data_IF_159427490305
#
_entry.id   IF_159427490305
#
_cell.length_a   1.000
_cell.length_b   1.000
_cell.length_c   1.000
_cell.angle_alpha   90.00
_cell.angle_beta   90.00
_cell.angle_gamma   90.00
#
_symmetry.space_group_name_H-M   'P 1'
#
loop_
_entity.id
_entity.type
_entity.pdbx_description
1 polymer ?
#
# COMPACT_ATOMS: atom_id res chain seq x y z
N UNK A 1 17.49 31.10 -73.44
CA UNK A 1 16.18 29.80 -73.20
C UNK A 1 16.81 28.88 -71.68
N UNK A 2 16.19 29.73 -71.01
CA UNK A 2 16.48 29.08 -69.35
C UNK A 2 15.83 27.87 -69.17
N UNK A 3 16.56 26.89 -69.13
CA UNK A 3 16.22 25.60 -68.46
C UNK A 3 16.08 25.95 -67.03
N UNK A 4 14.44 25.66 -66.55
CA UNK A 4 13.92 25.65 -65.57
C UNK A 4 14.43 24.69 -64.73
N UNK A 5 15.27 25.18 -63.50
CA UNK A 5 15.86 23.76 -63.37
C UNK A 5 14.49 23.19 -61.94
N UNK A 6 13.52 22.09 -62.31
CA UNK A 6 12.37 21.91 -61.57
C UNK A 6 12.66 20.29 -60.92
N UNK A 7 12.48 20.99 -59.76
CA UNK A 7 12.71 19.80 -58.91
C UNK A 7 11.55 19.07 -58.44
N UNK A 8 11.68 17.14 -58.57
CA UNK A 8 10.34 16.85 -58.39
C UNK A 8 10.17 16.61 -56.83
N UNK A 9 9.02 16.66 -56.22
CA UNK A 9 9.11 16.55 -54.48
C UNK A 9 7.50 15.74 -54.66
N UNK A 10 8.18 14.76 -54.02
CA UNK A 10 7.41 13.58 -53.24
C UNK A 10 6.67 14.47 -51.68
N UNK A 11 5.68 14.55 -51.62
CA UNK A 11 4.69 14.72 -49.47
C UNK A 11 4.32 13.10 -49.50
N UNK A 12 5.07 12.51 -48.79
CA UNK A 12 4.34 10.93 -47.82
C UNK A 12 3.29 11.68 -46.74
N UNK A 13 1.81 12.04 -46.98
CA UNK A 13 1.10 12.10 -46.30
C UNK A 13 0.95 10.53 -44.90
N UNK A 14 -0.11 11.19 -44.08
CA UNK A 14 -0.22 10.37 -42.92
C UNK A 14 -1.16 9.22 -43.58
N UNK A 15 -1.44 7.81 -42.59
CA UNK A 15 -2.65 6.73 -43.22
C UNK A 15 -3.86 7.58 -42.72
N UNK A 16 -4.63 7.24 -43.97
CA UNK A 16 -4.43 6.37 -44.81
C UNK A 16 -4.37 7.25 -46.59
N UNK A 17 -3.77 8.34 -46.19
CA UNK A 17 -3.58 9.07 -47.33
C UNK A 17 -2.16 8.56 -48.53
N UNK A 18 -2.38 8.27 -49.73
CA UNK A 18 -1.55 8.18 -50.46
C UNK A 18 -0.29 9.63 -50.78
N UNK A 19 0.85 9.57 -51.14
CA UNK A 19 1.94 10.28 -52.05
C UNK A 19 1.54 11.09 -52.61
N UNK A 20 1.71 12.23 -52.15
CA UNK A 20 1.09 12.98 -53.24
C UNK A 20 2.54 13.85 -54.11
N UNK A 21 2.68 13.89 -55.58
CA UNK A 21 3.83 14.50 -55.95
C UNK A 21 3.70 15.39 -56.55
N UNK A 22 4.44 16.58 -56.30
CA UNK A 22 4.50 17.85 -57.16
C UNK A 22 5.39 17.92 -58.05
N UNK A 23 5.36 18.08 -59.38
CA UNK A 23 6.11 18.09 -60.52
C UNK A 23 6.26 19.73 -60.95
N UNK A 24 7.34 20.12 -61.37
CA UNK A 24 7.39 21.36 -62.12
C UNK A 24 7.20 22.87 -61.22
N UNK A 25 7.48 22.25 -59.83
CA UNK A 25 6.98 23.75 -58.88
C UNK A 25 8.31 24.83 -59.35
N UNK A 26 8.37 25.63 -59.60
CA UNK A 26 9.34 27.31 -59.04
C UNK A 26 10.28 27.09 -58.10
N UNK A 27 11.65 26.91 -57.91
CA UNK A 27 12.36 27.09 -56.64
C UNK A 27 12.00 28.29 -55.83
N UNK A 28 11.88 29.22 -56.41
CA UNK A 28 10.43 30.53 -55.50
C UNK A 28 9.06 30.22 -54.67
N UNK A 29 8.78 29.00 -55.44
CA UNK A 29 7.50 29.02 -54.25
C UNK A 29 8.04 28.50 -53.01
N UNK A 30 7.44 28.51 -51.99
CA UNK A 30 7.21 28.48 -50.72
C UNK A 30 6.83 26.79 -50.53
N UNK A 31 7.07 26.72 -49.06
CA UNK A 31 7.15 25.13 -48.73
C UNK A 31 5.22 25.64 -47.85
N UNK A 32 4.69 26.42 -47.90
CA UNK A 32 3.38 26.58 -47.31
C UNK A 32 2.45 26.90 -48.96
N UNK A 33 2.72 27.21 -49.47
CA UNK A 33 2.55 27.32 -51.05
C UNK A 33 1.97 25.62 -51.75
N UNK A 34 2.41 24.78 -51.12
CA UNK A 34 2.43 23.20 -51.92
C UNK A 34 0.57 22.71 -51.38
N UNK A 35 -0.14 22.90 -52.43
CA UNK A 35 -1.32 22.58 -52.51
C UNK A 35 -1.90 20.68 -51.75
N UNK A 36 -1.47 20.75 -50.44
CA UNK A 36 -1.53 19.23 -49.59
C UNK A 36 -3.12 19.28 -49.52
N UNK A 37 -3.69 17.67 -49.86
CA UNK A 37 -5.30 17.53 -49.92
C UNK A 37 -5.27 17.50 -48.31
N UNK A 38 -5.07 18.75 -47.56
CA UNK A 38 -5.33 18.26 -46.28
C UNK A 38 -5.93 20.38 -45.63
N UNK A 39 -7.38 19.82 -45.20
CA UNK A 39 -7.90 21.55 -44.92
C UNK A 39 -6.69 22.03 -44.67
N UNK A 40 -6.76 23.46 -44.49
CA UNK A 40 -6.03 24.79 -44.16
C UNK A 40 -5.88 24.84 -42.85
N UNK A 41 -7.08 24.49 -41.78
CA UNK A 41 -6.90 24.42 -41.00
C UNK A 41 -6.68 23.31 -39.86
N UNK A 42 -6.44 22.09 -40.47
CA UNK A 42 -5.36 20.92 -40.18
C UNK A 42 -3.85 20.95 -40.38
N UNK A 43 -3.89 21.97 -40.99
CA UNK A 43 -2.38 22.06 -41.64
C UNK A 43 -1.62 23.03 -40.28
N UNK A 44 -1.88 23.62 -39.39
CA UNK A 44 -1.47 24.44 -38.36
C UNK A 44 -1.42 22.88 -37.34
N UNK A 45 -1.96 22.06 -37.50
CA UNK A 45 -1.63 20.16 -36.43
C UNK A 45 -1.01 19.75 -37.28
N UNK A 46 -0.38 19.91 -38.57
CA UNK A 46 0.93 19.46 -39.10
C UNK A 46 1.72 20.23 -38.67
N UNK A 47 3.17 19.08 -39.41
CA UNK A 47 4.41 19.86 -39.99
C UNK A 47 4.97 19.10 -40.61
N UNK A 48 5.77 19.64 -41.70
CA UNK A 48 6.35 18.84 -42.70
C UNK A 48 7.90 18.85 -42.55
N UNK A 49 8.45 17.64 -42.73
CA UNK A 49 9.36 17.50 -42.24
C UNK A 49 10.33 16.92 -43.77
N UNK A 50 11.60 17.30 -43.78
CA UNK A 50 12.36 16.86 -44.88
C UNK A 50 13.16 15.56 -44.63
N UNK A 51 13.83 14.96 -45.54
CA UNK A 51 14.79 13.82 -45.26
C UNK A 51 16.23 14.88 -45.07
N UNK A 52 16.61 14.14 -44.12
CA UNK A 52 17.51 14.82 -43.25
C UNK A 52 18.11 16.16 -42.87
N UNK A 53 16.49 16.97 -43.19
CA UNK A 53 16.39 18.53 -43.10
C UNK A 53 15.24 18.51 -41.58
N UNK A 54 15.26 19.23 -40.60
CA UNK A 54 14.71 18.87 -39.70
C UNK A 54 12.93 19.64 -40.12
N UNK A 55 12.11 20.36 -39.01
CA UNK A 55 10.90 20.70 -39.16
C UNK A 55 11.00 21.68 -39.96
N UNK A 56 10.40 21.64 -41.55
CA UNK A 56 10.00 23.06 -42.66
C UNK A 56 9.27 23.82 -41.77
N UNK A 57 9.65 25.04 -41.71
CA UNK A 57 8.90 26.03 -41.87
C UNK A 57 8.03 26.58 -42.55
N UNK A 58 6.75 27.02 -43.15
CA UNK A 58 5.46 27.78 -44.55
C UNK A 58 6.69 28.30 -45.17
N UNK A 59 7.43 29.28 -44.74
CA UNK A 59 8.11 30.53 -45.16
C UNK A 59 9.72 30.25 -45.87
N UNK A 60 9.85 29.08 -45.88
CA UNK A 60 11.08 28.40 -46.10
C UNK A 60 10.93 28.25 -48.48
N UNK A 61 11.62 28.82 -48.55
CA UNK A 61 11.58 28.28 -50.47
C UNK A 61 12.75 27.13 -50.92
N UNK A 62 11.63 26.56 -52.18
CA UNK A 62 12.15 25.11 -52.43
C UNK A 62 13.58 24.54 -52.71
N UNK A 63 13.72 26.02 -53.30
CA UNK A 63 15.75 26.14 -53.35
C UNK A 63 16.41 25.80 -51.97
N UNK A 64 16.07 26.12 -50.90
CA UNK A 64 16.92 25.40 -49.80
C UNK A 64 17.22 23.68 -49.47
N UNK A 65 16.26 23.48 -50.45
CA UNK A 65 15.91 22.28 -50.00
C UNK A 65 16.36 21.22 -51.25
N UNK A 66 17.06 22.25 -52.70
CA UNK A 66 17.68 21.23 -53.55
C UNK A 66 18.75 20.63 -53.41
N UNK A 67 19.25 19.66 -53.15
CA UNK A 67 20.35 19.06 -52.96
C UNK A 67 21.91 19.64 -53.99
N UNK A 68 22.48 20.53 -53.10
CA UNK A 68 23.34 21.48 -54.00
C UNK A 68 24.69 20.17 -55.04
N UNK A 69 25.04 19.18 -54.90
CA UNK A 69 25.54 18.41 -54.80
C UNK A 69 24.63 17.08 -56.06
N UNK A 70 23.60 17.36 -56.16
CA UNK A 70 22.86 16.67 -56.69
C UNK A 70 21.12 17.06 -57.06
N UNK A 71 21.20 18.20 -58.49
CA UNK A 71 20.13 18.86 -58.52
C UNK A 71 19.15 17.77 -58.67
N UNK A 72 19.10 16.51 -59.50
CA UNK A 72 18.11 15.90 -60.06
C UNK A 72 17.38 15.11 -58.90
N UNK A 73 18.39 14.93 -58.11
CA UNK A 73 17.71 14.25 -56.81
C UNK A 73 16.05 14.57 -56.34
N UNK A 74 15.19 13.83 -56.36
CA UNK A 74 14.14 14.20 -55.57
C UNK A 74 13.63 14.64 -54.35
N UNK A 75 12.90 15.14 -54.04
CA UNK A 75 12.82 15.98 -52.69
C UNK A 75 11.72 14.80 -51.95
N UNK A 76 11.65 14.55 -50.62
CA UNK A 76 11.33 13.31 -50.31
C UNK A 76 10.57 14.39 -48.89
N UNK A 77 9.54 14.42 -48.84
CA UNK A 77 8.68 15.23 -47.82
C UNK A 77 8.02 14.53 -46.89
N UNK A 78 7.57 14.66 -45.23
CA UNK A 78 6.47 14.14 -44.56
C UNK A 78 5.96 14.82 -43.80
N UNK A 79 4.43 14.68 -44.01
CA UNK A 79 4.16 15.30 -43.24
C UNK A 79 3.47 14.26 -41.92
N UNK A 80 3.45 15.37 -40.91
CA UNK A 80 3.72 14.44 -39.80
C UNK A 80 2.44 15.41 -38.88
N UNK A 81 1.22 14.65 -38.36
CA UNK A 81 0.18 15.54 -37.66
C UNK A 81 1.28 15.80 -35.95
N UNK A 82 0.53 16.96 -35.74
CA UNK A 82 1.31 17.50 -34.41
C UNK A 82 0.08 17.05 -33.53
N UNK A 83 0.01 16.29 -32.36
CA UNK A 83 -0.98 15.99 -31.38
C UNK A 83 -0.89 16.89 -30.25
N UNK A 84 -1.98 17.45 -30.52
CA UNK A 84 -2.23 18.75 -29.19
C UNK A 84 -2.46 18.09 -27.92
N UNK A 85 -0.67 17.71 -27.45
CA UNK A 85 -0.82 16.87 -26.11
C UNK A 85 1.18 16.71 -26.05
N UNK A 86 1.35 16.95 -24.59
CA UNK A 86 2.66 17.21 -24.43
C UNK A 86 2.88 15.41 -23.76
N UNK A 87 4.46 15.16 -24.44
CA UNK A 87 5.02 13.65 -24.15
C UNK A 87 5.03 13.43 -22.32
N UNK A 88 4.20 14.16 -21.36
CA UNK A 88 4.06 14.07 -20.42
C UNK A 88 3.55 13.21 -19.83
N UNK A 89 3.12 11.65 -20.15
CA UNK A 89 2.38 10.92 -19.66
C UNK A 89 3.29 9.38 -19.33
N UNK A 90 4.53 9.46 -19.71
CA UNK A 90 4.73 8.33 -19.65
C UNK A 90 6.36 8.61 -18.39
N UNK A 91 6.74 10.07 -18.86
CA UNK A 91 7.52 10.23 -17.17
C UNK A 91 6.52 10.40 -15.88
N UNK A 92 5.20 10.67 -15.96
CA UNK A 92 4.03 10.19 -14.91
C UNK A 92 3.73 8.77 -14.23
N UNK A 93 3.61 8.21 -15.50
CA UNK A 93 4.01 6.49 -15.17
C UNK A 93 5.04 5.79 -14.24
N UNK A 94 6.37 6.53 -14.71
CA UNK A 94 7.40 6.24 -14.39
C UNK A 94 7.26 6.91 -12.36
N UNK A 95 7.32 7.70 -12.31
CA UNK A 95 7.06 8.43 -11.19
C UNK A 95 6.41 7.60 -10.06
N UNK A 96 5.41 7.02 -10.85
CA UNK A 96 3.92 6.56 -9.75
C UNK A 96 4.72 5.15 -9.78
N UNK A 97 5.32 4.59 -10.82
CA UNK A 97 5.87 2.84 -10.54
C UNK A 97 7.30 3.16 -9.43
N UNK A 98 7.89 4.00 -9.92
CA UNK A 98 8.98 4.27 -8.26
C UNK A 98 8.62 4.42 -7.39
N UNK A 99 7.19 5.15 -7.06
CA UNK A 99 6.51 5.52 -5.59
C UNK A 99 6.35 4.27 -5.64
N UNK A 100 5.74 3.54 -6.03
CA UNK A 100 5.03 1.88 -5.41
C UNK A 100 6.68 1.05 -4.84
N UNK A 101 7.42 1.15 -5.98
CA UNK A 101 8.77 -0.06 -5.65
C UNK A 101 9.47 0.65 -3.93
N UNK A 102 9.17 2.09 -4.20
CA UNK A 102 10.00 2.28 -2.51
C UNK A 102 9.66 2.14 -1.52
N UNK A 103 7.62 1.53 -1.63
CA UNK A 103 7.49 1.49 -0.49
C UNK A 103 7.73 -0.20 -0.38
N UNK A 104 7.66 -1.15 -0.75
CA UNK A 104 7.42 -2.57 -0.97
C UNK A 104 8.76 -2.57 -0.14
N UNK A 105 10.27 -1.86 -0.20
CA UNK A 105 11.77 -2.23 0.36
C UNK A 105 11.16 -2.24 1.97
N UNK A 106 10.38 -1.17 2.28
CA UNK A 106 10.10 -0.85 3.50
C UNK A 106 8.88 -1.98 4.53
N UNK A 107 8.80 -2.97 3.35
CA UNK A 107 7.77 -3.73 4.56
C UNK A 107 8.72 -5.33 4.74
N UNK A 108 9.58 -5.02 5.59
CA UNK A 108 10.56 -5.99 6.31
C UNK A 108 9.67 -7.35 6.34
N UNK A 109 9.10 -8.10 5.31
CA UNK A 109 8.39 -9.89 5.14
C UNK A 109 9.55 -10.49 5.43
N UNK A 110 10.52 -10.62 6.26
CA UNK A 110 11.79 -11.39 6.70
C UNK A 110 10.97 -12.66 7.85
N UNK A 111 9.97 -12.70 7.72
CA UNK A 111 9.13 -13.60 8.91
C UNK A 111 9.48 -15.38 8.33
N UNK A 112 9.48 -15.44 6.95
CA UNK A 112 9.99 -16.60 6.60
C UNK A 112 11.42 -17.02 6.45
N UNK A 113 12.70 -16.36 6.61
CA UNK A 113 13.69 -16.06 6.21
C UNK A 113 14.10 -17.70 7.97
N UNK A 114 15.00 -18.04 7.82
CA UNK A 114 15.79 -18.58 8.86
C UNK A 114 17.11 -17.91 9.15
N UNK A 115 17.19 -18.24 10.65
CA UNK A 115 18.77 -18.39 11.69
C UNK A 115 19.74 -18.86 10.56
N UNK A 116 21.08 -18.84 11.36
CA UNK A 116 22.01 -19.63 11.34
C UNK A 116 21.79 -21.43 11.46
N UNK A 117 21.07 -21.34 12.88
CA UNK A 117 20.58 -22.33 13.25
C UNK A 117 19.38 -23.23 13.16
N UNK A 118 19.05 -22.79 11.67
CA UNK A 118 17.76 -23.25 10.74
C UNK A 118 15.97 -22.95 11.08
N UNK A 119 16.09 -22.34 12.47
CA UNK A 119 14.94 -21.61 12.76
C UNK A 119 14.41 -20.90 12.17
N UNK A 120 13.07 -20.27 11.81
CA UNK A 120 12.38 -19.36 11.16
C UNK A 120 12.33 -18.47 12.00
N UNK A 121 12.65 -17.02 11.69
CA UNK A 121 12.27 -15.70 12.28
C UNK A 121 10.90 -15.68 13.08
N UNK A 122 10.09 -16.14 12.54
CA UNK A 122 8.39 -16.09 12.76
C UNK A 122 8.34 -16.81 14.10
N UNK A 123 9.14 -18.37 14.28
CA UNK A 123 9.27 -19.18 15.25
C UNK A 123 9.49 -18.28 16.62
N UNK A 124 10.66 -17.82 16.54
CA UNK A 124 11.68 -17.03 17.58
C UNK A 124 10.50 -15.94 17.77
N UNK A 125 10.68 -14.93 16.96
CA UNK A 125 9.23 -13.54 17.65
C UNK A 125 8.34 -14.03 18.24
N UNK A 126 7.28 -15.44 17.94
CA UNK A 126 6.35 -16.17 18.88
C UNK A 126 6.94 -16.83 20.08
N UNK A 127 8.40 -17.01 20.41
CA UNK A 127 8.91 -17.66 21.47
C UNK A 127 8.70 -16.65 22.47
N UNK A 128 9.68 -15.11 22.01
CA UNK A 128 10.00 -14.49 22.65
C UNK A 128 8.54 -13.40 22.87
N UNK A 129 7.53 -13.15 22.30
CA UNK A 129 5.99 -12.37 22.34
C UNK A 129 5.96 -13.42 23.65
N UNK A 130 6.20 -15.03 23.55
CA UNK A 130 5.56 -15.68 24.50
C UNK A 130 5.82 -15.58 26.31
N UNK A 131 7.67 -15.60 26.07
CA UNK A 131 8.13 -15.65 27.16
C UNK A 131 7.71 -14.25 27.67
N UNK A 132 7.70 -13.13 26.74
CA UNK A 132 7.21 -11.35 27.35
C UNK A 132 5.69 -11.31 28.28
N UNK A 133 4.75 -12.24 27.99
CA UNK A 133 3.07 -12.94 28.11
C UNK A 133 3.71 -13.60 29.44
N UNK A 134 4.46 -14.21 29.84
CA UNK A 134 4.85 -15.25 31.25
C UNK A 134 5.10 -14.46 32.26
N UNK A 135 6.77 -13.48 31.71
CA UNK A 135 6.81 -12.60 32.40
C UNK A 135 5.93 -11.53 33.33
N UNK A 136 5.52 -10.97 32.10
CA UNK A 136 4.01 -9.95 32.49
C UNK A 136 3.08 -10.39 33.23
N UNK A 137 2.97 -11.66 33.32
CA UNK A 137 1.96 -12.23 33.86
C UNK A 137 2.47 -12.26 35.39
N UNK A 138 3.20 -13.22 35.53
CA UNK A 138 3.94 -13.19 36.57
C UNK A 138 4.31 -11.77 37.63
N UNK A 139 4.55 -10.62 36.73
CA UNK A 139 5.14 -9.16 37.33
C UNK A 139 3.48 -9.14 37.96
N UNK A 140 2.31 -9.37 37.22
CA UNK A 140 1.31 -8.78 37.41
C UNK A 140 0.96 -9.48 38.94
N UNK A 141 1.30 -11.09 38.79
CA UNK A 141 0.35 -11.54 39.60
C UNK A 141 1.58 -11.24 41.37
N UNK A 142 2.62 -11.01 41.05
CA UNK A 142 3.37 -10.85 42.56
C UNK A 142 3.01 -9.15 42.90
N UNK A 143 2.67 -8.25 42.04
CA UNK A 143 2.15 -6.97 42.52
C UNK A 143 1.22 -7.36 43.12
N UNK A 144 0.00 -8.05 42.66
CA UNK A 144 -1.54 -8.27 43.38
C UNK A 144 -1.25 -9.33 44.93
N UNK A 145 -0.54 -9.91 44.85
CA UNK A 145 -0.25 -11.01 45.73
C UNK A 145 0.59 -9.72 46.64
N UNK A 146 1.34 -9.25 46.73
CA UNK A 146 1.67 -8.24 47.40
C UNK A 146 1.02 -6.86 47.98
N UNK A 147 -0.02 -6.18 46.88
CA UNK A 147 -1.00 -5.17 47.48
C UNK A 147 -1.97 -6.10 48.16
N UNK A 148 -2.62 -7.76 47.84
CA UNK A 148 -3.12 -8.50 49.05
C UNK A 148 -2.50 -8.14 50.30
N UNK A 149 -1.31 -8.60 50.23
CA UNK A 149 -0.86 -8.58 51.80
C UNK A 149 -0.83 -7.64 52.28
N UNK A 150 -0.43 -6.48 52.31
CA UNK A 150 -0.33 -5.26 52.29
C UNK A 150 -2.02 -4.63 53.11
N UNK A 151 -3.01 -4.89 52.13
CA UNK A 151 -3.98 -4.93 52.50
C UNK A 151 -4.53 -5.68 53.77
N UNK A 152 -4.10 -7.01 53.71
CA UNK A 152 -4.45 -7.83 54.83
C UNK A 152 -3.72 -7.54 56.08
N UNK A 153 -2.82 -7.08 56.05
CA UNK A 153 -1.13 -6.69 57.61
C UNK A 153 -2.42 -4.99 57.90
N UNK A 154 -2.70 -4.62 57.08
CA UNK A 154 -3.71 -2.83 57.69
C UNK A 154 -4.79 -3.52 58.38
N UNK A 155 -5.34 -4.25 57.65
CA UNK A 155 -6.53 -4.66 58.89
C UNK A 155 -6.56 -5.33 59.63
N UNK A 156 -5.30 -5.78 59.80
CA UNK A 156 -4.66 -6.66 61.19
C UNK A 156 -4.61 -5.80 62.32
N UNK A 157 -3.75 -4.87 61.43
CA UNK A 157 -3.25 -3.17 62.34
C UNK A 157 -4.28 -2.85 62.91
N UNK A 158 -5.26 -3.02 61.97
CA UNK A 158 -6.36 -1.72 62.81
C UNK A 158 -7.98 -3.12 63.60
N UNK A 159 -7.58 -4.53 63.40
CA UNK A 159 -8.46 -4.24 64.45
C UNK A 159 -7.71 -5.74 65.92
N UNK A 160 -6.78 -5.04 65.94
CA UNK A 160 -5.82 -5.50 67.08
C UNK A 160 -5.70 -7.18 67.27
N UNK A 161 -5.36 -8.06 66.23
CA UNK A 161 -5.20 -9.13 66.51
C UNK A 161 -3.68 -9.29 67.07
N UNK A 162 -3.28 -10.00 68.23
CA UNK A 162 -2.19 -9.98 68.06
C UNK A 162 -1.86 -11.63 67.30
N UNK A 163 -0.50 -11.56 66.81
CA UNK A 163 -0.13 -12.92 66.69
C UNK A 163 0.10 -13.26 67.68
N UNK A 164 -0.20 -14.70 69.05
CA UNK A 164 -0.53 -15.28 69.68
C UNK A 164 -1.22 -15.94 69.77
N UNK A 165 -0.83 -17.65 69.51
CA UNK A 165 -1.30 -18.88 70.02
C UNK A 165 -2.63 -19.07 70.33
N UNK A 166 -2.91 -19.49 69.16
CA UNK A 166 -4.38 -20.29 68.57
C UNK A 166 -3.97 -22.07 67.70
N UNK A 167 -2.66 -22.30 67.93
CA UNK A 167 -2.82 -23.65 67.13
C UNK A 167 -2.47 -24.46 68.31
N UNK A 168 -2.78 -25.40 68.82
CA UNK A 168 -3.02 -26.67 69.56
C UNK A 168 -4.38 -26.72 69.69
N UNK A 169 -4.68 -28.43 69.59
CA UNK A 169 -4.09 -29.60 69.11
C UNK A 169 -5.53 -30.49 68.66
N UNK A 170 -5.56 -31.12 67.59
CA UNK A 170 -4.77 -32.89 67.83
C UNK A 170 -5.03 -33.16 66.03
N UNK A 171 -3.78 -34.16 65.36
CA UNK A 171 -3.91 -35.09 64.69
C UNK A 171 -3.02 -34.98 63.26
N UNK A 172 -2.50 -35.46 63.16
CA UNK A 172 -1.35 -37.00 63.05
C UNK A 172 -0.94 -37.13 62.29
N UNK A 173 0.29 -37.46 61.82
CA UNK A 173 1.20 -38.88 60.65
C UNK A 173 1.23 -37.84 59.69
N UNK A 174 2.42 -38.21 59.49
CA UNK A 174 4.18 -38.47 59.28
C UNK A 174 4.71 -38.48 58.29
N UNK A 175 6.14 -38.53 58.29
CA UNK A 175 7.18 -38.71 57.23
C UNK A 175 7.74 -37.59 56.67
N UNK A 176 8.91 -37.13 57.29
CA UNK A 176 10.13 -37.35 56.83
C UNK A 176 10.86 -36.81 55.66
N UNK A 177 11.61 -35.70 55.76
CA UNK A 177 13.06 -35.20 56.11
C UNK A 177 14.21 -36.12 54.92
N UNK A 178 14.78 -35.06 54.81
CA UNK A 178 16.32 -35.49 53.68
C UNK A 178 16.85 -34.48 52.87
N UNK A 179 17.78 -33.16 53.43
CA UNK A 179 18.28 -32.01 52.95
C UNK A 179 19.40 -32.30 53.72
N UNK A 180 20.65 -32.51 52.32
CA UNK A 180 21.89 -32.16 52.69
C UNK A 180 22.77 -31.80 51.31
N UNK A 181 23.42 -30.96 51.97
CA UNK A 181 25.04 -30.02 51.09
C UNK A 181 25.55 -30.94 50.50
N UNK A 182 26.56 -30.43 49.21
CA UNK A 182 27.91 -30.18 48.45
C UNK A 182 28.25 -31.16 49.24
N UNK A 183 29.67 -31.64 48.70
CA UNK A 183 30.56 -31.31 47.59
C UNK A 183 31.60 -32.14 47.02
N UNK A 184 31.83 -31.69 45.67
CA UNK A 184 33.29 -31.76 44.76
C UNK A 184 33.40 -33.47 44.19
N UNK A 185 34.04 -34.16 43.22
CA UNK A 185 35.53 -33.87 42.11
C UNK A 185 35.51 -34.77 41.24
N UNK A 186 35.81 -34.16 39.96
CA UNK A 186 36.62 -34.08 38.71
C UNK A 186 35.73 -35.64 38.11
N UNK A 187 36.11 -35.62 36.37
CA UNK A 187 36.23 -36.76 35.30
C UNK A 187 35.44 -37.30 35.12
N UNK A 188 35.24 -36.99 33.61
CA UNK A 188 34.60 -37.88 32.37
C UNK A 188 35.44 -38.83 32.75
N UNK A 189 35.49 -40.23 31.62
CA UNK A 189 34.60 -39.85 29.87
C UNK A 189 33.85 -41.05 29.70
N UNK A 190 32.73 -40.51 28.68
CA UNK A 190 32.38 -41.41 27.19
C UNK A 190 31.72 -43.27 27.39
N UNK A 191 30.50 -42.66 27.45
CA UNK A 191 29.63 -43.76 25.96
C UNK A 191 28.48 -45.22 26.33
N UNK A 192 27.18 -44.50 25.85
CA UNK A 192 26.87 -45.13 25.22
C UNK A 192 25.41 -46.09 25.50
N UNK A 193 24.38 -45.52 25.39
CA UNK A 193 23.44 -46.43 24.87
C UNK A 193 22.46 -47.00 25.87
N UNK A 194 20.96 -46.60 26.29
CA UNK A 194 20.62 -47.09 27.33
C UNK A 194 18.55 -47.49 26.68
N UNK A 195 18.65 -48.80 26.84
CA UNK A 195 17.72 -49.38 26.62
C UNK A 195 15.94 -48.74 27.29
N UNK A 196 15.10 -49.33 26.66
CA UNK A 196 13.96 -50.11 27.58
C UNK A 196 12.15 -49.47 27.28
N UNK A 197 11.29 -50.50 27.06
CA UNK A 197 10.29 -50.09 26.90
C UNK A 197 8.82 -50.16 27.69
N UNK A 198 7.45 -49.56 27.38
CA UNK A 198 6.71 -49.13 27.91
C UNK A 198 6.23 -49.84 28.73
N UNK A 199 4.93 -49.79 29.91
CA UNK A 199 4.36 -50.27 30.70
C UNK A 199 3.28 -49.29 31.22
N UNK A 200 1.69 -49.80 30.84
CA UNK A 200 0.59 -48.88 30.91
C UNK A 200 0.16 -48.73 32.09
N UNK A 201 -0.37 -47.46 32.57
CA UNK A 201 -1.32 -47.06 34.08
C UNK A 201 -2.87 -46.44 33.59
N UNK A 202 -3.97 -46.91 33.97
CA UNK A 202 -4.81 -47.00 33.45
C UNK A 202 -5.37 -45.83 34.19
N UNK A 203 -5.79 -43.92 34.10
CA UNK A 203 -6.39 -43.10 34.98
C UNK A 203 -7.70 -43.38 34.36
N UNK A 204 -8.82 -43.65 35.68
CA UNK A 204 -10.00 -44.20 35.92
C UNK A 204 -10.95 -42.42 36.02
N UNK A 205 -11.91 -42.69 34.59
CA UNK A 205 -12.21 -41.73 34.05
C UNK A 205 -13.62 -41.27 34.66
N UNK A 206 -13.82 -42.44 35.76
CA UNK A 206 -15.29 -42.09 36.44
C UNK A 206 -15.28 -40.70 37.87
N UNK A 207 -14.08 -40.61 37.82
CA UNK A 207 -13.85 -39.48 38.77
C UNK A 207 -14.13 -38.23 38.41
N UNK A 208 -13.77 -37.61 37.18
CA UNK A 208 -13.74 -36.44 36.39
C UNK A 208 -15.42 -36.07 36.40
N UNK A 209 -15.97 -37.08 36.33
CA UNK A 209 -17.29 -36.92 35.34
C UNK A 209 -18.43 -36.49 36.55
N UNK A 210 -18.29 -36.61 37.91
CA UNK A 210 -18.57 -36.36 39.26
C UNK A 210 -18.38 -34.75 39.44
N UNK A 211 -17.54 -33.55 38.71
CA UNK A 211 -16.98 -32.52 39.27
C UNK A 211 -17.56 -31.76 37.69
N UNK A 212 -18.66 -32.06 37.03
CA UNK A 212 -19.38 -31.06 36.17
C UNK A 212 -19.92 -30.06 36.51
N UNK A 213 -19.04 -29.21 36.89
CA UNK A 213 -19.67 -27.77 37.93
C UNK A 213 -20.42 -27.25 36.53
N UNK A 214 -21.57 -27.12 36.21
CA UNK A 214 -22.70 -26.02 35.79
C UNK A 214 -22.03 -24.98 35.52
N UNK A 215 -21.59 -24.58 34.36
CA UNK A 215 -20.98 -23.32 33.91
C UNK A 215 -22.40 -21.78 34.18
N UNK A 216 -22.58 -21.58 34.99
CA UNK A 216 -23.52 -20.42 35.36
C UNK A 216 -22.40 -19.16 35.38
N UNK A 217 -21.78 -19.11 34.90
CA UNK A 217 -21.18 -17.64 34.32
C UNK A 217 -21.85 -16.24 33.79
N UNK A 218 -23.04 -16.32 34.15
CA UNK A 218 -23.92 -15.29 33.84
C UNK A 218 -23.41 -14.15 33.30
N UNK A 219 -22.14 -13.70 33.71
CA UNK A 219 -21.41 -12.68 33.34
C UNK A 219 -20.59 -13.25 32.09
N UNK A 220 -20.13 -14.09 31.60
CA UNK A 220 -19.83 -14.41 30.53
C UNK A 220 -20.80 -13.89 29.35
N UNK A 221 -21.78 -14.51 29.82
CA UNK A 221 -23.76 -13.93 29.19
C UNK A 221 -23.85 -12.33 28.58
N UNK A 222 -23.40 -11.48 29.69
CA UNK A 222 -23.62 -10.42 30.14
C UNK A 222 -22.47 -10.00 29.10
N UNK A 223 -21.53 -10.05 29.19
CA UNK A 223 -20.55 -9.51 28.30
C UNK A 223 -19.88 -10.37 27.18
N UNK A 224 -20.53 -11.55 26.70
CA UNK A 224 -20.68 -11.41 25.49
C UNK A 224 -22.12 -10.82 24.52
N UNK A 225 -23.09 -10.30 25.57
CA UNK A 225 -24.21 -9.49 25.10
C UNK A 225 -23.71 -8.53 24.83
N UNK A 226 -23.16 -7.36 25.74
CA UNK A 226 -22.21 -6.22 25.51
C UNK A 226 -21.26 -6.15 24.70
N UNK A 227 -20.54 -6.89 24.26
CA UNK A 227 -19.64 -7.22 23.15
C UNK A 227 -20.48 -7.49 21.74
N UNK A 228 -21.57 -8.27 21.65
CA UNK A 228 -22.44 -8.27 20.34
C UNK A 228 -22.60 -6.62 20.05
N UNK A 229 -23.47 -6.24 21.01
CA UNK A 229 -24.21 -4.99 20.58
C UNK A 229 -23.17 -3.69 20.50
N UNK A 230 -21.92 -3.55 21.08
CA UNK A 230 -20.63 -3.11 20.46
C UNK A 230 -20.49 -3.03 19.33
N UNK A 231 -20.62 -4.62 18.76
CA UNK A 231 -20.34 -4.82 17.03
C UNK A 231 -21.51 -4.14 16.29
N UNK A 232 -22.44 -4.27 16.77
CA UNK A 232 -23.97 -4.34 16.03
C UNK A 232 -23.83 -2.41 16.41
N UNK A 233 -23.97 -2.00 17.23
CA UNK A 233 -23.83 -0.41 16.74
C UNK A 233 -22.85 0.34 16.30
N UNK A 234 -21.90 -0.41 16.13
CA UNK A 234 -20.78 0.57 15.37
C UNK A 234 -21.06 -0.21 13.91
N UNK A 235 -21.38 -0.64 13.85
CA UNK A 235 -22.00 -1.60 12.26
C UNK A 235 -23.12 -0.80 11.56
N UNK A 236 -24.01 -0.43 12.88
CA UNK A 236 -25.21 0.39 12.13
C UNK A 236 -24.69 1.96 12.33
N UNK A 237 -24.01 2.25 12.84
CA UNK A 237 -23.50 4.04 12.92
C UNK A 237 -21.99 3.62 11.43
N UNK A 238 -21.20 2.65 11.13
CA UNK A 238 -20.91 2.60 9.84
C UNK A 238 -21.56 2.63 8.74
N UNK A 239 -22.61 2.11 8.61
CA UNK A 239 -23.76 2.10 7.69
C UNK A 239 -24.31 3.22 7.24
N UNK A 240 -24.79 3.94 8.57
CA UNK A 240 -25.56 5.74 8.69
C UNK A 240 -24.47 6.30 8.28
N UNK A 241 -23.32 6.39 8.33
CA UNK A 241 -22.33 7.55 8.12
C UNK A 241 -21.66 7.21 6.62
N UNK A 242 -21.51 5.97 6.31
CA UNK A 242 -21.51 5.56 4.61
C UNK A 242 -22.60 5.81 3.67
N UNK A 243 -23.80 6.22 4.19
CA UNK A 243 -25.29 6.87 3.91
C UNK A 243 -24.96 8.31 3.62
N UNK A 244 -25.09 8.98 4.98
CA UNK A 244 -24.47 9.65 4.74
C UNK A 244 -23.50 10.30 3.97
N UNK A 245 -22.46 9.84 4.18
CA UNK A 245 -21.29 10.44 2.84
C UNK A 245 -22.16 9.73 1.69
N UNK A 246 -22.17 9.08 1.54
CA UNK A 246 -22.97 8.82 -0.28
C UNK A 246 -24.15 9.93 -0.66
N UNK A 247 -24.96 10.54 0.10
CA UNK A 247 -25.91 11.55 0.05
C UNK A 247 -24.83 12.59 0.12
N UNK A 248 -23.93 13.18 0.57
CA UNK A 248 -23.35 14.61 0.33
C UNK A 248 -22.56 14.28 -1.17
N UNK A 249 -21.85 13.13 -1.54
CA UNK A 249 -21.16 12.44 -2.65
C UNK A 249 -22.47 13.18 -3.97
N UNK A 250 -23.48 12.44 -3.58
CA UNK A 250 -24.70 12.61 -4.96
C UNK A 250 -25.20 14.02 -4.88
N UNK A 251 -24.99 15.04 -3.71
CA UNK A 251 -25.30 16.87 -3.62
C UNK A 251 -24.56 17.40 -4.53
N UNK A 252 -23.48 17.03 -4.74
CA UNK A 252 -22.09 17.39 -5.08
C UNK A 252 -22.46 17.87 -6.14
N UNK A 253 -22.94 16.65 -7.20
CA UNK A 253 -23.15 16.55 -8.85
C UNK A 253 -24.16 17.13 -9.46
N UNK A 254 -25.00 17.66 -8.75
CA UNK A 254 -26.24 18.61 -9.65
C UNK A 254 -25.60 20.58 -9.27
N UNK A 255 -24.93 20.53 -10.59
CA UNK A 255 -24.86 22.02 -10.42
C UNK A 255 -25.62 22.26 -12.22
N UNK A 256 -26.71 22.86 -12.25
CA UNK A 256 -27.29 23.38 -13.81
C UNK A 256 -26.52 23.93 -14.54
N UNK A 257 -26.45 23.53 -15.69
CA UNK A 257 -25.31 24.10 -16.75
C UNK A 257 -26.51 24.84 -18.19
N UNK A 258 -26.77 25.87 -18.73
CA UNK A 258 -27.70 26.50 -19.35
C UNK A 258 -28.77 27.65 -19.08
N UNK A 259 -28.52 28.85 -19.54
CA UNK A 259 -28.55 29.07 -20.99
C UNK A 259 -28.25 30.85 -20.73
N UNK A 260 -27.40 31.42 -21.57
CA UNK A 260 -27.71 32.91 -21.72
C UNK A 260 -28.63 33.76 -22.46
N UNK A 261 -29.00 34.64 -22.27
CA UNK A 261 -29.70 35.82 -22.87
C UNK A 261 -29.48 37.41 -22.85
N UNK A 262 -28.28 38.38 -23.14
CA UNK A 262 -28.00 39.53 -23.68
C UNK A 262 -28.95 40.73 -23.12
N UNK A 263 -28.02 41.86 -23.02
CA UNK A 263 -28.84 43.39 -23.62
C UNK A 263 -28.99 44.22 -22.11
N UNK A 264 -28.07 45.25 -22.54
CA UNK A 264 -28.39 46.83 -22.43
C UNK A 264 -28.12 47.59 -20.84
N UNK A 265 -27.37 48.52 -21.74
CA UNK A 265 -26.66 49.86 -20.71
C UNK A 265 -27.61 50.21 -19.36
N UNK A 266 -26.69 50.91 -18.98
CA UNK A 266 -27.13 52.09 -17.82
C UNK A 266 -26.74 52.40 -16.98
N UNK A 267 -25.84 53.43 -16.99
CA UNK A 267 -25.42 54.30 -15.64
C UNK A 267 -26.18 55.03 -14.73
N UNK A 268 -25.82 55.57 -13.40
CA UNK A 268 -26.08 55.95 -12.60
C UNK A 268 -25.80 56.42 -11.47
N UNK A 269 -25.25 56.81 -10.56
CA UNK A 269 -25.05 57.16 -8.89
C UNK A 269 -24.77 56.43 -7.86
N UNK A 270 -23.40 57.15 -7.26
CA UNK A 270 -23.20 57.73 -6.17
C UNK A 270 -22.70 56.79 -4.93
N UNK A 271 -21.84 57.27 -4.46
CA UNK A 271 -21.45 56.75 -3.23
C UNK A 271 -20.67 57.91 -2.21
N UNK A 272 -21.89 58.64 -1.60
CA UNK A 272 -21.30 59.74 -0.84
C UNK A 272 -22.51 60.58 -0.48
#
# INVERSE_FOLDING_TARGET
MLNAFLPTIYVRLPAPLDIVTFNELPLDALVGDLDLPVSRSSLEDCSLFGNGYGRLEDSQPIASLVNVQSPFHPIQLHLQPRLRGGKGGFGSQLRAAGGRMSKKGKDENNDSCRDLSGRRLSTIKEAKKMAEYVESKEKAEKSTLEARKAKLQTLERQLGIQPSLSASTNGGIGSSAGGSSETTDAVAPMASSTKVPVASTEVDLTKVAQKRHRFDDSQYFETSREINDSVRSAVTAGLLKKRKKAKLDSATTAKPTGAGAVTAAGTVAANA
#
